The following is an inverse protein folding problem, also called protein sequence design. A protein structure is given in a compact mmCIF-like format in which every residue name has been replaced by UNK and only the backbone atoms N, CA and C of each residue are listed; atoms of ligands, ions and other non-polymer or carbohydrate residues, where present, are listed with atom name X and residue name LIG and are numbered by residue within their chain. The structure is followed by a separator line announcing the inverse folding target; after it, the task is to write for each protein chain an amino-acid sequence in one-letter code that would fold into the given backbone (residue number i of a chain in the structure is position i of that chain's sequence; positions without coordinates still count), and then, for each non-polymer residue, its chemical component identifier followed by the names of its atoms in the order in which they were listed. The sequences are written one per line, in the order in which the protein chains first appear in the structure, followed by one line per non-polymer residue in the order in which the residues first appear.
data_IF_956159743704
#
_entry.id   IF_956159743704
#
_cell.length_a   1.000
_cell.length_b   1.000
_cell.length_c   1.000
_cell.angle_alpha   90.00
_cell.angle_beta   90.00
_cell.angle_gamma   90.00
#
_symmetry.space_group_name_H-M   'P 1'
#
loop_
_entity.id
_entity.type
_entity.pdbx_description
1 polymer ?
#
# COMPACT_ATOMS: atom_id res chain seq x y z
N UNK A 1 11.93 6.55 0.16
CA UNK A 1 12.26 6.52 1.35
C UNK A 1 11.29 5.40 1.89
N UNK A 2 10.21 4.67 1.68
CA UNK A 2 9.10 3.63 2.49
C UNK A 2 10.30 2.27 1.76
N UNK A 3 10.52 2.36 0.75
CA UNK A 3 11.12 1.03 0.24
C UNK A 3 12.32 0.62 0.68
N UNK A 4 13.16 1.43 1.60
CA UNK A 4 14.07 0.84 2.46
C UNK A 4 13.65 -0.40 3.59
N UNK A 5 12.12 0.73 4.39
CA UNK A 5 12.03 -0.14 5.71
C UNK A 5 10.96 -0.99 5.44
N UNK A 6 10.35 -1.08 4.30
CA UNK A 6 9.89 -2.44 3.49
C UNK A 6 10.52 -3.69 3.64
N UNK A 7 12.04 -3.51 2.77
CA UNK A 7 12.30 -4.60 2.70
C UNK A 7 13.01 -5.04 4.42
N UNK A 8 13.94 -4.02 5.23
CA UNK A 8 13.88 -4.57 6.56
C UNK A 8 12.81 -4.76 7.37
N UNK A 9 11.52 -4.56 7.40
CA UNK A 9 10.49 -5.62 7.83
C UNK A 9 10.14 -7.24 7.39
N UNK A 10 10.24 -6.85 6.06
CA UNK A 10 10.14 -8.07 5.63
C UNK A 10 11.37 -9.11 5.54
N UNK A 11 12.58 -8.40 5.96
CA UNK A 11 14.03 -9.65 6.23
C UNK A 11 13.55 -9.93 7.61
N UNK A 12 13.00 -9.11 8.91
CA UNK A 12 12.84 -9.84 9.91
C UNK A 12 11.67 -10.75 9.92
N UNK A 13 10.89 -10.88 8.87
CA UNK A 13 10.15 -11.88 9.39
C UNK A 13 8.35 -11.43 9.20
N UNK A 14 8.08 -9.93 9.44
CA UNK A 14 6.82 -9.19 9.24
C UNK A 14 6.09 -9.09 7.94
N UNK A 15 5.04 -9.81 7.64
CA UNK A 15 4.04 -9.52 6.87
C UNK A 15 3.14 -8.78 6.62
N UNK A 16 3.94 -7.51 5.57
CA UNK A 16 3.23 -6.33 5.22
C UNK A 16 3.62 -5.88 3.96
N UNK A 17 2.19 -4.98 3.52
CA UNK A 17 2.21 -4.33 2.42
C UNK A 17 1.93 -3.18 2.73
N UNK A 18 2.34 -1.81 2.25
CA UNK A 18 2.79 -0.72 2.28
C UNK A 18 2.32 -0.44 0.93
N UNK A 19 1.61 0.78 0.78
CA UNK A 19 1.16 1.85 -0.71
C UNK A 19 1.06 2.73 -0.17
N UNK A 20 2.22 4.00 -0.65
CA UNK A 20 1.49 5.59 -0.11
C UNK A 20 1.67 5.56 1.48
N UNK A 21 0.69 6.06 1.50
CA UNK A 21 0.24 6.36 3.14
C UNK A 21 -0.34 5.30 3.55
N UNK A 22 -0.97 3.80 3.42
CA UNK A 22 -1.59 3.25 3.89
C UNK A 22 -0.75 1.62 3.66
N UNK A 23 -1.04 1.04 5.12
CA UNK A 23 -0.09 -0.42 5.53
C UNK A 23 -1.25 -1.33 6.06
N UNK A 24 -0.80 -2.32 5.64
CA UNK A 24 -1.61 -3.87 6.38
C UNK A 24 -0.57 -4.38 6.84
N UNK A 25 -0.51 -5.24 7.65
CA UNK A 25 0.37 -5.48 8.68
C UNK A 25 -0.42 -7.27 9.07
N UNK A 26 -0.14 -8.33 8.50
CA UNK A 26 -0.90 -9.63 8.80
C UNK A 26 0.13 -10.29 9.39
N UNK A 27 -0.50 -10.72 10.31
CA UNK A 27 0.44 -12.27 11.36
C UNK A 27 -0.75 -13.60 11.49
N UNK A 28 -0.12 -14.60 12.36
CA UNK A 28 -1.06 -15.74 12.57
C UNK A 28 -1.87 -15.90 13.77
N UNK A 29 -1.44 -15.12 14.78
CA UNK A 29 -1.70 -15.02 16.03
C UNK A 29 -1.76 -13.63 16.35
N UNK A 30 -2.62 -12.97 17.23
CA UNK A 30 -2.96 -11.94 17.99
C UNK A 30 -1.66 -11.72 18.73
N UNK A 31 -0.96 -12.37 19.28
CA UNK A 31 0.87 -12.02 20.00
C UNK A 31 1.64 -11.75 18.76
N UNK A 32 2.03 -12.38 18.11
CA UNK A 32 2.22 -12.00 16.54
C UNK A 32 2.36 -11.09 15.97
N UNK A 33 0.98 -10.54 15.99
CA UNK A 33 0.57 -9.51 15.46
C UNK A 33 0.48 -7.97 16.00
N UNK A 34 0.48 -8.29 17.42
CA UNK A 34 1.43 -6.68 18.37
C UNK A 34 2.47 -6.99 18.17
N UNK A 35 3.21 -7.87 18.49
CA UNK A 35 4.71 -7.99 18.40
C UNK A 35 5.83 -7.52 17.03
N UNK A 36 4.87 -7.92 16.15
CA UNK A 36 5.08 -7.11 14.27
C UNK A 36 4.36 -5.30 14.09
N UNK A 37 3.80 -5.49 15.18
CA UNK A 37 2.91 -4.11 15.21
C UNK A 37 3.64 -3.32 15.82
N UNK A 38 4.25 -3.74 16.94
CA UNK A 38 4.49 -2.75 17.91
C UNK A 38 6.22 -2.42 17.59
N UNK A 39 7.00 -3.56 16.42
CA UNK A 39 8.48 -3.75 15.23
C UNK A 39 8.20 -2.77 14.64
N UNK A 40 7.18 -2.49 13.79
CA UNK A 40 7.00 -1.40 12.82
C UNK A 40 6.74 0.06 13.52
N UNK A 41 5.54 -0.08 14.39
CA UNK A 41 5.84 1.39 14.88
C UNK A 41 7.18 2.12 15.39
N UNK A 42 7.71 1.05 16.47
CA UNK A 42 8.85 1.73 16.94
C UNK A 42 10.17 1.94 15.44
N UNK A 43 10.34 0.95 14.34
CA UNK A 43 10.85 1.33 13.60
C UNK A 43 10.64 2.47 12.61
N UNK A 44 9.05 2.85 12.69
CA UNK A 44 8.61 4.03 11.80
C UNK A 44 9.01 5.39 12.68
N UNK A 45 8.94 5.54 14.37
CA UNK A 45 9.53 6.06 14.93
C UNK A 45 11.12 6.60 15.10
N UNK A 46 12.13 5.47 14.59
CA UNK A 46 13.11 5.58 14.73
C UNK A 46 13.68 6.34 13.91
N UNK A 47 13.09 6.04 12.11
CA UNK A 47 13.03 6.72 10.75
C UNK A 47 12.60 7.74 10.92
N UNK A 48 11.94 8.37 12.07
CA UNK A 48 11.58 10.27 11.72
C UNK A 48 10.05 10.32 11.35
N UNK A 49 9.48 9.40 11.66
CA UNK A 49 8.10 9.42 10.97
C UNK A 49 7.50 10.18 11.79
N UNK A 50 6.56 10.89 11.79
CA UNK A 50 5.27 11.59 12.90
C UNK A 50 4.12 10.72 12.20
N UNK A 51 3.75 10.13 13.06
CA UNK A 51 2.24 8.86 13.35
C UNK A 51 1.21 9.57 13.70
N UNK A 52 0.01 9.87 12.88
CA UNK A 52 -1.35 10.52 13.14
C UNK A 52 -2.00 9.20 14.05
N UNK A 53 -1.87 9.35 15.42
CA UNK A 53 -2.86 8.35 16.38
C UNK A 53 -4.28 8.00 15.70
N UNK A 54 -4.94 8.70 15.19
CA UNK A 54 -6.36 8.96 14.70
C UNK A 54 -6.35 7.44 13.66
N UNK A 55 -5.62 7.71 12.77
CA UNK A 55 -5.28 6.73 11.16
C UNK A 55 -4.53 5.41 11.77
N UNK A 56 -3.59 5.79 12.39
CA UNK A 56 -2.66 4.18 12.88
C UNK A 56 -3.77 3.29 13.76
N UNK A 57 -3.84 2.25 12.66
CA UNK A 57 -4.25 1.22 13.96
C UNK A 57 -3.15 0.04 14.23
N UNK A 58 -2.54 0.02 15.76
CA UNK A 58 -1.45 -0.84 15.91
C UNK A 58 -1.98 -2.00 16.98
N UNK A 59 -3.15 -1.64 17.43
CA UNK A 59 -3.93 -2.90 18.66
C UNK A 59 -4.06 -3.93 17.33
N UNK A 60 -3.91 -5.18 17.18
CA UNK A 60 -4.71 -5.98 16.20
C UNK A 60 -5.76 -6.54 16.60
N UNK A 61 -6.78 -6.39 15.61
CA UNK A 61 -8.15 -6.00 15.86
C UNK A 61 -8.83 -7.64 14.99
N UNK A 62 -8.89 -8.60 15.77
CA UNK A 62 -9.79 -10.14 15.39
C UNK A 62 -11.17 -9.27 14.21
N UNK A 63 -11.53 -8.71 14.71
CA UNK A 63 -12.81 -8.18 14.20
C UNK A 63 -12.78 -6.66 13.46
N UNK A 64 -13.20 -6.59 11.64
CA UNK A 64 -13.69 -5.66 11.50
C UNK A 64 -14.98 -5.48 11.43
N UNK A 65 -15.21 -4.44 12.44
CA UNK A 65 -16.88 -4.24 12.00
C UNK A 65 -17.08 -3.68 10.56
N UNK A 66 -18.28 -4.62 9.64
CA UNK A 66 -17.91 -4.26 8.07
C UNK A 66 -18.98 -3.28 7.94
N UNK A 67 -17.81 -2.07 7.98
CA UNK A 67 -18.58 -1.33 7.72
C UNK A 67 -18.09 -1.00 5.80
N UNK A 68 -18.25 -0.48 5.61
CA UNK A 68 -18.72 -0.16 3.54
C UNK A 68 -17.11 0.73 3.94
N UNK A 69 -16.72 1.31 4.44
CA UNK A 69 -15.57 1.84 4.57
C UNK A 69 -13.93 1.31 4.46
N UNK A 70 -14.61 -0.07 5.79
CA UNK A 70 -13.42 -0.96 6.03
C UNK A 70 -13.32 -2.25 4.91
N UNK A 71 -14.10 -2.48 4.06
CA UNK A 71 -14.12 -2.99 2.97
C UNK A 71 -13.49 -2.35 1.91
N UNK A 72 -13.59 -1.30 1.65
CA UNK A 72 -13.22 -0.53 0.53
C UNK A 72 -12.02 0.06 0.69
N UNK A 73 -11.21 -0.20 1.67
CA UNK A 73 -9.92 -0.08 2.31
C UNK A 73 -8.94 -1.26 2.12
N UNK A 74 -9.69 -2.63 2.19
CA UNK A 74 -9.01 -3.94 2.27
C UNK A 74 -8.87 -3.87 0.45
N UNK A 75 -10.21 -3.44 -0.12
CA UNK A 75 -10.41 -3.90 -2.05
C UNK A 75 -9.42 -2.74 -2.38
N UNK A 76 -9.06 -1.59 -1.82
CA UNK A 76 -8.21 -0.76 -2.43
C UNK A 76 -6.74 -1.00 -2.32
N UNK A 77 -6.23 -1.68 -1.53
CA UNK A 77 -5.37 -2.15 -0.85
C UNK A 77 -5.10 -3.47 -1.73
N UNK A 78 -5.85 -4.33 -2.03
CA UNK A 78 -5.71 -5.28 -2.79
C UNK A 78 -5.56 -4.96 -4.25
N UNK A 79 -6.16 -4.40 -5.19
CA UNK A 79 -6.11 -3.30 -5.87
C UNK A 79 -4.66 -2.63 -6.33
N UNK A 80 -4.48 -2.43 -5.69
CA UNK A 80 -2.93 -1.69 -5.44
C UNK A 80 -1.69 -2.51 -6.00
N UNK A 81 -2.16 -3.79 -5.73
CA UNK A 81 -0.98 -4.95 -5.60
C UNK A 81 -1.05 -5.38 -7.21
N UNK A 82 -2.46 -4.58 -8.30
CA UNK A 82 -2.38 -5.09 -9.63
C UNK A 82 -0.97 -4.90 -10.42
N UNK A 83 -0.18 -4.32 -9.96
CA UNK A 83 1.16 -4.26 -11.11
C UNK A 83 2.29 -5.88 -10.62
N UNK A 84 1.57 -6.05 -9.45
CA UNK A 84 2.50 -7.20 -9.45
C UNK A 84 2.05 -8.64 -9.21
N UNK A 85 0.68 -8.59 -8.99
CA UNK A 85 -0.22 -9.79 -9.13
C UNK A 85 -1.14 -9.50 -10.69
N UNK A 86 -1.40 -8.92 -11.38
CA UNK A 86 -1.86 -8.59 -12.82
C UNK A 86 -3.42 -8.57 -12.44
N UNK A 87 -4.24 -9.32 -13.48
CA UNK A 87 -5.85 -9.33 -13.35
C UNK A 87 -6.19 -10.15 -12.15
N UNK A 88 -5.33 -10.92 -11.56
CA UNK A 88 -6.31 -11.80 -10.58
C UNK A 88 -7.05 -10.88 -9.78
N UNK A 89 -6.15 -9.45 -9.34
CA UNK A 89 -6.60 -8.63 -8.06
C UNK A 89 -8.08 -7.76 -8.30
N UNK A 90 -8.34 -7.76 -9.73
CA UNK A 90 -9.40 -6.89 -10.47
C UNK A 90 -10.48 -8.17 -10.19
N UNK A 91 -10.38 -9.47 -10.36
CA UNK A 91 -11.43 -11.14 -10.76
C UNK A 91 -12.05 -11.19 -9.21
N UNK A 92 -10.99 -11.17 -8.18
CA UNK A 92 -11.14 -11.54 -6.68
C UNK A 92 -11.80 -10.37 -6.09
N UNK A 93 -12.27 -9.03 -6.72
CA UNK A 93 -12.55 -8.35 -6.27
C UNK A 93 -13.91 -7.86 -6.70
N UNK A 94 -14.36 -8.61 -7.44
CA UNK A 94 -15.93 -7.78 -7.95
C UNK A 94 -16.67 -8.16 -7.25
N UNK A 95 -17.03 -9.13 -6.19
CA UNK A 95 -17.62 -9.15 -5.95
C UNK A 95 -17.81 -8.01 -4.17
N UNK A 96 -16.18 -7.93 -3.90
CA UNK A 96 -15.96 -6.54 -2.96
C UNK A 96 -16.76 -5.46 -3.28
N UNK A 97 -16.20 -5.32 -4.88
CA UNK A 97 -16.70 -3.92 -5.41
C UNK A 97 -17.97 -3.64 -5.71
N UNK A 98 -19.03 -4.75 -6.06
CA UNK A 98 -20.34 -5.10 -5.29
C UNK A 98 -20.85 -4.82 -4.15
N UNK A 99 -20.23 -5.11 -3.34
CA UNK A 99 -21.25 -4.96 -2.06
C UNK A 99 -21.02 -3.29 -1.63
N UNK A 100 -19.39 -2.80 -2.04
CA UNK A 100 -19.34 -1.56 -1.65
C UNK A 100 -20.00 -0.70 -2.28
N UNK A 101 -20.09 -1.04 -3.48
CA UNK A 101 -21.31 -0.20 -4.53
C UNK A 101 -22.81 0.11 -4.06
N UNK A 102 -23.44 -1.00 -3.64
CA UNK A 102 -24.88 -1.53 -2.55
C UNK A 102 -24.80 -0.94 -1.59
N UNK A 103 -23.61 -0.32 -0.77
CA UNK A 103 -23.74 0.77 0.32
C UNK A 103 -24.71 1.22 0.30
N UNK A 104 -25.48 0.84 1.47
CA UNK A 104 -26.19 2.36 1.91
C UNK A 104 -25.62 3.66 2.78
N UNK A 105 -24.60 3.52 3.77
CA UNK A 105 -23.59 4.44 4.10
C UNK A 105 -22.60 3.89 4.28
N UNK A 106 -21.44 5.29 4.56
CA UNK A 106 -19.78 4.14 4.42
C UNK A 106 -19.65 3.45 6.15
N UNK A 107 -20.31 4.24 6.95
CA UNK A 107 -20.18 4.35 8.57
C UNK A 107 -21.26 3.35 9.12
N UNK A 108 -21.88 2.45 8.55
CA UNK A 108 -23.02 1.66 8.59
C UNK A 108 -22.38 0.28 7.90
N UNK A 109 -23.19 -0.65 8.67
CA UNK A 109 -22.92 -2.16 8.55
C UNK A 109 -23.42 -2.53 7.02
N UNK A 110 -22.81 -3.17 6.16
CA UNK A 110 -23.01 -3.36 4.99
C UNK A 110 -23.84 -4.38 4.88
N UNK A 111 -25.22 -4.30 4.08
CA UNK A 111 -26.42 -5.81 3.85
C UNK A 111 -25.68 -6.19 2.37
N UNK A 112 -25.13 -7.32 2.99
CA UNK A 112 -24.70 -8.40 1.43
C UNK A 112 -25.59 -8.82 1.15
N UNK A 113 -26.32 -8.72 0.03
CA UNK A 113 -26.95 -9.38 -1.23
C UNK A 113 -26.60 -10.47 -1.13
N UNK A 114 -25.12 -11.21 -1.64
CA UNK A 114 -24.44 -12.32 -1.54
C UNK A 114 -23.05 -12.72 -0.60
N UNK A 115 -23.69 -12.99 0.61
CA UNK A 115 -22.32 -13.15 1.71
C UNK A 115 -21.26 -13.91 1.24
N UNK A 116 -21.97 -15.27 0.43
CA UNK A 116 -20.70 -16.08 0.21
C UNK A 116 -19.90 -16.08 -0.36
N UNK A 117 -20.43 -14.91 -1.72
CA UNK A 117 -19.39 -14.59 -2.75
C UNK A 117 -18.12 -13.71 -2.23
N UNK A 118 -18.68 -12.93 -0.89
CA UNK A 118 -17.73 -12.01 -0.72
C UNK A 118 -16.76 -12.28 0.42
N UNK A 119 -17.13 -13.41 1.26
CA UNK A 119 -16.41 -14.14 1.70
C UNK A 119 -15.65 -15.51 1.04
N UNK A 120 -15.94 -15.88 -0.35
CA UNK A 120 -14.94 -16.75 -0.82
C UNK A 120 -14.05 -16.29 -1.20
N UNK A 121 -14.22 -14.39 -1.69
CA UNK A 121 -13.06 -13.18 -2.28
C UNK A 121 -12.05 -13.16 -0.93
N UNK A 122 -12.66 -13.07 -0.03
CA UNK A 122 -11.71 -12.14 1.01
C UNK A 122 -10.99 -13.64 1.79
N UNK A 123 -11.93 -14.49 1.47
CA UNK A 123 -10.74 -15.76 2.10
C UNK A 123 -9.79 -16.91 1.36
N UNK A 124 -10.17 -16.17 -0.18
CA UNK A 124 -8.93 -16.30 -1.38
C UNK A 124 -7.69 -15.62 -0.94
N UNK A 125 -7.79 -14.01 -0.66
CA UNK A 125 -7.03 -12.99 -0.31
C UNK A 125 -6.31 -13.58 0.58
N UNK A 126 -6.94 -13.96 1.86
CA UNK A 126 -6.16 -13.91 3.09
C UNK A 126 -5.55 -15.16 3.21
N UNK A 127 -5.92 -16.34 1.89
CA UNK A 127 -5.19 -17.78 2.26
C UNK A 127 -3.75 -17.60 1.20
N UNK A 128 -3.97 -16.16 0.09
CA UNK A 128 -2.87 -16.26 -1.06
C UNK A 128 -2.44 -15.19 -1.29
N UNK A 129 -2.72 -14.06 -0.40
CA UNK A 129 -2.14 -12.92 -0.24
C UNK A 129 -0.30 -13.22 -0.06
N UNK A 130 0.42 -13.65 1.01
CA UNK A 130 1.67 -14.09 0.93
C UNK A 130 2.45 -14.95 0.01
N UNK A 131 1.74 -15.69 -1.03
CA UNK A 131 2.19 -16.62 -2.19
C UNK A 131 2.25 -15.76 -3.10
N UNK A 132 1.20 -14.86 -3.46
CA UNK A 132 0.65 -13.91 -4.99
C UNK A 132 1.77 -12.71 -4.76
N UNK A 133 2.53 -12.38 -3.74
CA UNK A 133 2.98 -11.34 -3.28
C UNK A 133 4.78 -11.33 -3.58
N UNK A 134 5.16 -12.59 -3.11
CA UNK A 134 6.14 -13.19 -3.74
C UNK A 134 6.64 -13.50 -5.28
N UNK A 135 6.09 -13.22 -6.17
CA UNK A 135 6.16 -12.73 -7.42
C UNK A 135 7.55 -12.52 -7.69
N UNK A 136 8.81 -13.13 -8.18
CA UNK A 136 9.78 -12.50 -8.36
C UNK A 136 9.75 -11.23 -9.12
N UNK A 137 9.93 -9.76 -8.57
CA UNK A 137 10.10 -9.15 -9.90
C UNK A 137 11.00 -9.58 -11.03
N UNK A 138 10.87 -10.23 -12.06
CA UNK A 138 11.49 -10.65 -13.14
C UNK A 138 12.89 -9.82 -13.39
N UNK A 139 13.94 -10.33 -13.22
CA UNK A 139 15.35 -10.07 -12.40
C UNK A 139 15.16 -8.31 -12.98
N UNK A 140 16.20 -7.85 -11.73
CA UNK A 140 16.94 -6.61 -11.56
C UNK A 140 17.50 -6.13 -13.30
N UNK A 141 16.32 -5.68 -14.02
CA UNK A 141 16.32 -5.04 -15.25
C UNK A 141 17.28 -3.48 -14.67
N UNK A 142 18.77 -3.51 -14.94
CA UNK A 142 19.19 -2.27 -14.54
C UNK A 142 18.84 -1.11 -14.87
N UNK A 143 18.25 0.12 -14.35
CA UNK A 143 17.56 1.60 -14.54
C UNK A 143 18.03 1.30 -15.94
N UNK A 144 17.43 1.53 -17.47
CA UNK A 144 17.67 1.70 -18.59
C UNK A 144 18.59 3.61 -18.28
N UNK A 145 17.97 4.37 -17.03
CA UNK A 145 18.32 5.69 -17.09
C UNK A 145 17.92 5.96 -15.70
N UNK A 146 19.13 6.86 -15.00
CA UNK A 146 18.72 7.01 -13.69
C UNK A 146 18.37 8.63 -14.03
N UNK A 147 17.22 9.06 -13.36
CA UNK A 147 17.21 10.70 -13.37
C UNK A 147 17.11 11.28 -11.73
N UNK A 148 17.78 12.08 -11.85
CA UNK A 148 17.83 13.05 -10.61
C UNK A 148 17.71 14.60 -10.88
N UNK A 149 16.12 14.27 -10.00
CA UNK A 149 15.51 15.94 -10.31
C UNK A 149 15.24 16.52 -8.64
N UNK A 150 15.29 18.20 -8.41
CA UNK A 150 15.44 18.91 -7.71
C UNK A 150 14.33 19.90 -7.96
N UNK A 151 13.60 20.48 -6.65
CA UNK A 151 12.53 21.63 -7.23
C UNK A 151 12.77 22.51 -6.14
N UNK A 152 12.82 23.63 -6.12
CA UNK A 152 12.88 24.81 -5.07
C UNK A 152 11.52 25.87 -5.36
N UNK A 153 11.15 27.05 -4.86
CA UNK A 153 10.53 27.98 -4.95
C UNK A 153 10.87 29.18 -6.41
N UNK A 154 11.92 28.75 -6.55
CA UNK A 154 12.49 29.76 -7.69
C UNK A 154 12.77 28.77 -9.23
N UNK A 155 12.60 27.61 -8.99
CA UNK A 155 13.23 26.62 -9.96
C UNK A 155 13.05 25.12 -10.23
N UNK A 156 13.00 24.50 -11.05
CA UNK A 156 13.12 22.95 -11.21
C UNK A 156 14.55 22.81 -12.18
N UNK A 157 14.89 21.66 -12.01
CA UNK A 157 16.35 20.89 -12.44
C UNK A 157 16.38 19.56 -12.32
N UNK A 158 16.45 18.85 -13.35
CA UNK A 158 16.61 17.14 -13.38
C UNK A 158 18.12 16.81 -14.69
N UNK A 159 18.48 15.74 -14.06
CA UNK A 159 19.65 15.02 -14.67
C UNK A 159 19.61 13.77 -14.99
N UNK A 160 19.86 13.06 -16.09
CA UNK A 160 19.73 11.71 -16.23
C UNK A 160 21.14 11.20 -16.55
N UNK A 161 21.31 10.24 -15.97
CA UNK A 161 22.55 9.36 -16.08
C UNK A 161 22.49 8.38 -17.31
N UNK A 162 22.37 8.75 -18.30
CA UNK A 162 22.51 7.79 -19.92
C UNK A 162 23.90 8.29 -20.51
N UNK A 163 24.42 7.46 -21.15
CA UNK A 163 25.28 7.52 -22.03
C UNK A 163 25.54 9.12 -23.08
N UNK A 164 24.47 9.52 -22.96
CA UNK A 164 24.58 11.34 -23.26
C UNK A 164 24.48 12.13 -22.49
N UNK A 165 24.17 11.82 -21.05
CA UNK A 165 23.65 12.62 -19.84
C UNK A 165 22.80 13.99 -21.03
N UNK A 166 21.33 13.79 -20.53
CA UNK A 166 20.48 14.72 -20.81
C UNK A 166 20.34 15.52 -19.56
N UNK A 167 20.66 17.24 -19.64
CA UNK A 167 20.05 17.93 -18.65
C UNK A 167 18.58 19.21 -18.62
N UNK A 168 18.27 18.83 -17.76
CA UNK A 168 16.87 20.18 -18.42
C UNK A 168 17.03 21.33 -16.77
N UNK A 169 16.63 22.18 -16.98
CA UNK A 169 16.69 23.23 -16.21
C UNK A 169 15.49 24.39 -16.55
N UNK A 170 14.96 24.70 -15.76
CA UNK A 170 13.59 25.57 -15.81
C UNK A 170 13.51 26.78 -14.68
N UNK A 171 13.30 27.77 -15.12
CA UNK A 171 13.38 29.04 -14.19
C UNK A 171 12.01 29.38 -14.32
N UNK A 172 11.31 29.40 -12.98
CA UNK A 172 9.49 29.26 -12.59
C UNK A 172 9.08 30.70 -13.64
N UNK A 173 8.03 30.67 -13.83
CA UNK A 173 7.49 32.11 -14.60
C UNK A 173 7.26 32.92 -12.90
N UNK A 174 6.84 34.27 -13.20
CA UNK A 174 6.17 34.90 -12.22
C UNK A 174 4.86 34.59 -12.06
N UNK A 175 4.03 33.08 -12.95
CA UNK A 175 2.78 32.65 -12.63
C UNK A 175 2.88 31.49 -12.44
N UNK A 176 3.49 31.42 -12.38
CA UNK A 176 4.22 29.03 -11.50
C UNK A 176 4.71 29.55 -9.91
N UNK A 177 5.22 30.47 -9.71
CA UNK A 177 6.88 30.86 -8.58
C UNK A 177 4.89 31.16 -7.26
N UNK A 178 3.68 31.41 -7.56
CA UNK A 178 2.98 31.66 -6.84
C UNK A 178 2.06 30.48 -6.17
#
# INVERSE_FOLDING_TARGET
MFTTNLKYWRENGVDIVLYLDDGLGMSKNKLESLECSSFVKTSLLEAGFLMNTDKFIFEPVQYLEWLARKLAQVTGEVISMCPVMGSITRLMTRYLHWAIENRVKWDLKLTLECPDCVFNELGFWLNNIQRLNKKHLSGYSFPHVLVYSDASNIAAGAYSIDTDSNIFHQMWTLQESL
#
